data_IF_162274520714
#
_entry.id   IF_162274520714
#
_cell.length_a   1.000
_cell.length_b   1.000
_cell.length_c   1.000
_cell.angle_alpha   90.00
_cell.angle_beta   90.00
_cell.angle_gamma   90.00
#
_symmetry.space_group_name_H-M   'P 1'
#
loop_
_entity.id
_entity.type
_entity.pdbx_description
1 polymer ?
#
# COMPACT_ATOMS: atom_id res chain seq x y z
N UNK A 1 -24.99 -33.69 9.41
CA UNK A 1 -26.26 -33.16 9.07
C UNK A 1 -26.87 -33.17 7.58
N UNK A 2 -25.48 -33.93 6.60
CA UNK A 2 -26.33 -33.81 5.10
C UNK A 2 -26.60 -35.05 4.74
N UNK A 3 -26.96 -36.32 5.31
CA UNK A 3 -27.54 -37.17 5.30
C UNK A 3 -29.12 -37.40 5.28
N UNK A 4 -29.19 -35.97 6.45
CA UNK A 4 -30.59 -36.21 6.44
C UNK A 4 -31.99 -35.37 5.72
N UNK A 5 -30.94 -34.55 4.62
CA UNK A 5 -31.86 -33.55 3.72
C UNK A 5 -32.26 -34.59 2.61
N UNK A 6 -31.06 -35.66 2.36
CA UNK A 6 -31.56 -36.23 1.09
C UNK A 6 -32.78 -37.26 1.22
N UNK A 7 -32.92 -37.78 2.46
CA UNK A 7 -33.75 -38.50 2.89
C UNK A 7 -35.40 -38.00 2.65
N UNK A 8 -35.35 -36.64 3.55
CA UNK A 8 -36.53 -35.76 3.11
C UNK A 8 -36.99 -35.67 1.82
N UNK A 9 -36.61 -35.33 0.83
CA UNK A 9 -36.96 -34.87 -0.88
C UNK A 9 -37.19 -36.40 -1.12
N UNK A 10 -36.43 -37.22 -1.11
CA UNK A 10 -36.93 -38.35 -1.49
C UNK A 10 -38.51 -39.07 -0.87
N UNK A 11 -38.32 -38.40 0.60
CA UNK A 11 -39.93 -38.86 1.12
C UNK A 11 -41.23 -38.05 0.75
N UNK A 12 -40.64 -36.70 0.15
CA UNK A 12 -41.64 -35.58 -0.11
C UNK A 12 -42.23 -35.95 -1.33
N UNK A 13 -41.07 -36.62 -2.16
CA UNK A 13 -41.10 -36.77 -3.35
C UNK A 13 -42.39 -38.18 -3.21
N UNK A 14 -42.34 -39.42 -2.71
CA UNK A 14 -43.12 -40.73 -1.81
C UNK A 14 -44.44 -40.43 -1.79
N UNK A 15 -44.82 -38.91 -1.02
CA UNK A 15 -46.22 -38.71 -1.02
C UNK A 15 -46.67 -37.91 -1.51
N UNK A 16 -46.12 -36.90 -2.70
CA UNK A 16 -46.88 -36.46 -3.52
C UNK A 16 -47.59 -37.77 -5.13
N UNK A 17 -47.10 -38.73 -4.75
CA UNK A 17 -47.48 -40.14 -5.80
C UNK A 17 -48.61 -40.83 -5.20
N UNK A 18 -48.93 -40.63 -3.72
CA UNK A 18 -50.05 -40.88 -3.03
C UNK A 18 -51.41 -40.39 -3.65
N UNK A 19 -51.29 -39.24 -3.70
CA UNK A 19 -52.63 -38.10 -3.82
C UNK A 19 -53.17 -37.83 -4.99
N UNK A 20 -52.59 -38.53 -6.23
CA UNK A 20 -53.06 -37.84 -7.72
C UNK A 20 -53.12 -39.75 -8.42
N UNK A 21 -54.72 -39.86 -7.94
CA UNK A 21 -55.78 -41.24 -8.84
C UNK A 21 -55.55 -41.01 -10.17
N UNK A 22 -55.33 -42.29 -11.34
CA UNK A 22 -55.90 -42.14 -12.01
C UNK A 22 -55.67 -40.89 -13.79
N UNK A 23 -55.06 -41.85 -14.25
CA UNK A 23 -55.04 -41.43 -16.01
C UNK A 23 -53.61 -41.72 -16.71
N UNK A 24 -53.33 -42.33 -18.29
CA UNK A 24 -52.50 -42.55 -18.92
C UNK A 24 -51.51 -41.23 -19.04
N UNK A 25 -51.56 -40.41 -18.68
CA UNK A 25 -50.61 -38.74 -19.05
C UNK A 25 -49.92 -38.35 -18.13
N UNK A 26 -49.66 -39.33 -17.42
CA UNK A 26 -48.52 -38.48 -15.78
C UNK A 26 -46.92 -39.64 -16.56
N UNK A 27 -47.48 -40.76 -17.36
CA UNK A 27 -46.16 -41.16 -17.22
C UNK A 27 -45.00 -40.63 -18.18
N UNK A 28 -45.29 -39.89 -19.14
CA UNK A 28 -43.98 -38.60 -19.53
C UNK A 28 -43.71 -37.40 -18.70
N UNK A 29 -44.24 -37.32 -17.91
CA UNK A 29 -43.97 -36.31 -16.33
C UNK A 29 -43.18 -36.87 -15.51
N UNK A 30 -43.40 -38.51 -15.54
CA UNK A 30 -42.70 -39.34 -14.63
C UNK A 30 -41.05 -39.75 -15.21
N UNK A 31 -41.27 -39.62 -16.11
CA UNK A 31 -40.06 -39.89 -17.48
C UNK A 31 -39.12 -38.44 -17.07
N UNK A 32 -39.51 -37.61 -17.35
CA UNK A 32 -39.51 -35.65 -17.75
C UNK A 32 -38.40 -35.93 -16.28
N UNK A 33 -39.70 -35.96 -15.14
CA UNK A 33 -38.72 -35.70 -13.54
C UNK A 33 -38.03 -36.67 -13.35
N UNK A 34 -37.99 -37.79 -13.74
CA UNK A 34 -36.93 -38.76 -13.12
C UNK A 34 -35.42 -38.13 -14.26
N UNK A 35 -35.63 -37.85 -15.25
CA UNK A 35 -34.38 -37.59 -15.77
C UNK A 35 -33.94 -35.90 -15.40
N UNK A 36 -34.55 -35.24 -15.25
CA UNK A 36 -34.02 -33.86 -14.30
C UNK A 36 -33.30 -34.16 -12.46
N UNK A 37 -33.86 -35.53 -12.30
CA UNK A 37 -33.25 -35.50 -11.08
C UNK A 37 -32.20 -36.24 -11.29
N UNK A 38 -31.68 -37.73 -12.62
CA UNK A 38 -30.49 -37.91 -12.65
C UNK A 38 -29.54 -37.03 -12.81
N UNK A 39 -29.79 -35.92 -13.64
CA UNK A 39 -28.82 -34.47 -14.23
C UNK A 39 -28.47 -33.95 -12.80
N UNK A 40 -29.32 -33.89 -11.63
CA UNK A 40 -29.19 -33.13 -10.31
C UNK A 40 -28.17 -34.10 -9.69
N UNK A 41 -28.78 -35.33 -9.38
CA UNK A 41 -27.55 -35.91 -8.95
C UNK A 41 -26.35 -36.35 -9.49
N UNK A 42 -26.16 -35.97 -10.99
CA UNK A 42 -24.82 -35.55 -11.57
C UNK A 42 -24.12 -34.76 -11.10
N UNK A 43 -24.77 -33.22 -11.21
CA UNK A 43 -24.54 -32.11 -11.27
C UNK A 43 -24.08 -31.87 -9.79
N UNK A 44 -24.54 -32.19 -8.74
CA UNK A 44 -24.37 -32.52 -7.33
C UNK A 44 -23.12 -33.21 -7.07
N UNK A 45 -22.90 -34.50 -7.45
CA UNK A 45 -21.55 -35.37 -7.93
C UNK A 45 -20.24 -34.65 -8.12
N UNK A 46 -20.42 -33.90 -9.44
CA UNK A 46 -19.26 -33.10 -9.47
C UNK A 46 -18.99 -31.95 -8.83
N UNK A 47 -19.97 -31.04 -8.02
CA UNK A 47 -20.08 -30.09 -7.36
C UNK A 47 -19.13 -30.46 -5.50
N UNK A 48 -19.34 -31.96 -5.63
CA UNK A 48 -19.04 -32.67 -4.43
C UNK A 48 -17.71 -32.92 -4.73
N UNK A 49 -17.33 -33.23 -5.79
CA UNK A 49 -15.66 -34.05 -6.20
C UNK A 49 -14.88 -32.43 -6.40
N UNK A 50 -15.38 -31.06 -6.58
CA UNK A 50 -14.98 -30.20 -7.04
C UNK A 50 -14.39 -29.63 -5.21
N UNK A 51 -15.33 -29.73 -5.08
CA UNK A 51 -15.68 -29.16 -3.05
C UNK A 51 -14.48 -29.90 -2.49
N UNK A 52 -14.33 -31.08 -2.55
CA UNK A 52 -13.34 -32.02 -2.18
C UNK A 52 -11.75 -32.08 -2.76
N UNK A 53 -11.78 -31.70 -4.09
CA UNK A 53 -10.60 -31.10 -4.41
C UNK A 53 -10.22 -29.97 -3.98
N UNK A 54 -10.99 -28.83 -3.96
CA UNK A 54 -10.79 -28.03 -3.31
C UNK A 54 -9.91 -27.53 -1.82
N UNK A 55 -10.75 -28.38 -1.19
CA UNK A 55 -10.19 -29.02 0.21
C UNK A 55 -8.90 -29.23 0.39
N UNK A 56 -9.05 -30.61 -0.45
CA UNK A 56 -7.02 -30.99 -0.64
C UNK A 56 -6.09 -30.34 -1.23
N UNK A 57 -6.64 -28.87 -2.25
CA UNK A 57 -5.08 -28.49 -2.43
C UNK A 57 -5.02 -27.46 -1.55
N UNK A 58 -6.61 -26.73 -0.48
CA UNK A 58 -6.21 -26.15 0.61
C UNK A 58 -5.26 -26.47 1.27
N UNK A 59 -5.46 -28.00 1.68
CA UNK A 59 -5.04 -28.62 3.05
C UNK A 59 -3.72 -28.80 2.83
N UNK A 60 -3.32 -28.70 1.28
CA UNK A 60 -1.94 -29.01 0.69
C UNK A 60 -1.07 -27.75 1.03
N UNK A 61 -2.16 -26.64 0.28
CA UNK A 61 -1.79 -25.31 0.62
C UNK A 61 -0.94 -24.87 2.17
N UNK A 62 -1.87 -25.26 2.56
CA UNK A 62 -1.67 -24.99 4.39
C UNK A 62 0.08 -25.73 4.97
N UNK A 63 -0.34 -27.22 4.46
CA UNK A 63 0.86 -27.83 4.86
C UNK A 63 2.36 -27.33 3.87
N UNK A 64 1.96 -26.71 3.10
CA UNK A 64 3.17 -25.97 2.32
C UNK A 64 3.57 -24.55 3.26
N UNK A 65 2.53 -23.87 2.92
CA UNK A 65 2.84 -22.76 4.40
C UNK A 65 2.78 -22.64 5.61
N UNK A 66 3.28 -24.13 6.57
CA UNK A 66 3.62 -24.80 7.53
C UNK A 66 4.90 -25.10 7.57
N UNK A 67 5.04 -26.03 6.41
CA UNK A 67 6.47 -26.52 6.08
C UNK A 67 7.11 -24.86 5.37
N UNK A 68 6.82 -24.11 4.82
CA UNK A 68 7.90 -22.59 4.70
C UNK A 68 7.84 -22.17 5.64
N UNK A 69 6.87 -22.04 7.28
CA UNK A 69 7.01 -21.40 7.84
C UNK A 69 8.24 -22.55 9.54
N UNK A 70 7.94 -23.60 8.95
CA UNK A 70 8.52 -24.42 9.67
C UNK A 70 10.64 -24.35 9.14
N UNK A 71 10.41 -23.84 7.98
CA UNK A 71 11.63 -23.18 7.57
C UNK A 71 12.57 -22.07 8.50
N UNK A 72 12.95 -22.58 10.25
CA UNK A 72 13.53 -21.58 10.96
C UNK A 72 13.86 -20.73 9.23
N UNK A 73 13.88 -19.87 9.70
CA UNK A 73 14.93 -18.43 9.12
C UNK A 73 16.22 -18.55 9.39
N UNK A 74 17.03 -19.05 8.61
CA UNK A 74 18.50 -18.78 9.03
C UNK A 74 18.40 -17.95 9.80
N UNK A 75 19.20 -18.23 11.22
CA UNK A 75 19.23 -16.88 12.05
C UNK A 75 19.24 -15.79 11.89
N UNK A 76 19.12 -14.74 11.36
CA UNK A 76 19.80 -13.31 10.80
C UNK A 76 20.55 -13.44 12.01
N UNK A 77 21.88 -13.17 11.45
CA UNK A 77 23.02 -12.53 12.17
C UNK A 77 22.60 -11.96 13.23
N UNK A 78 23.03 -11.84 14.71
CA UNK A 78 22.83 -10.96 15.38
C UNK A 78 22.83 -9.46 15.23
N UNK A 79 22.11 -9.08 14.92
CA UNK A 79 21.96 -6.86 14.32
C UNK A 79 22.27 -7.24 12.81
N UNK A 80 21.61 -6.42 12.50
CA UNK A 80 21.90 -6.55 11.08
C UNK A 80 22.42 -5.54 10.60
N UNK A 81 23.98 -5.06 10.30
CA UNK A 81 24.72 -3.83 10.19
C UNK A 81 24.42 -3.28 8.82
N UNK A 82 23.35 -2.59 8.34
CA UNK A 82 22.99 -2.47 7.31
C UNK A 82 23.47 -0.96 7.02
N UNK A 83 24.00 -0.10 8.05
CA UNK A 83 24.82 0.87 8.16
C UNK A 83 26.04 1.02 7.46
N UNK A 84 26.90 -0.11 7.99
CA UNK A 84 28.31 -0.49 7.65
C UNK A 84 27.79 -0.62 6.29
N UNK A 85 27.16 -1.55 5.56
CA UNK A 85 26.91 -2.26 4.61
C UNK A 85 26.69 -0.50 3.52
N UNK A 86 25.73 -0.01 3.75
CA UNK A 86 25.46 1.23 3.06
C UNK A 86 27.04 1.96 2.90
N UNK A 87 27.68 2.53 4.21
CA UNK A 87 28.55 3.29 4.15
C UNK A 87 30.17 2.52 3.42
N UNK A 88 30.19 1.55 3.62
CA UNK A 88 31.00 0.41 2.53
C UNK A 88 30.86 0.18 1.51
N UNK A 89 29.63 0.48 0.80
CA UNK A 89 29.03 0.47 -0.29
C UNK A 89 29.30 2.01 -1.01
N UNK A 90 29.06 3.11 -0.46
CA UNK A 90 28.87 4.56 -0.47
C UNK A 90 27.52 4.24 -0.94
N UNK A 91 26.38 4.19 -1.26
CA UNK A 91 25.31 3.61 -1.98
C UNK A 91 24.10 3.53 -1.42
N UNK A 92 22.97 4.35 -0.87
CA UNK A 92 22.12 3.70 -0.38
C UNK A 92 21.04 3.03 -1.90
N UNK A 93 20.70 1.80 -1.37
CA UNK A 93 19.48 1.25 -2.09
C UNK A 93 18.38 1.68 -1.58
N UNK A 94 17.35 2.18 -2.17
CA UNK A 94 16.19 2.35 -1.97
C UNK A 94 15.22 1.80 -2.76
N UNK A 95 14.20 1.21 -2.41
CA UNK A 95 12.55 0.57 -3.21
C UNK A 95 11.84 1.85 -3.67
N UNK A 96 11.40 2.13 -4.49
CA UNK A 96 10.72 3.58 -4.80
C UNK A 96 9.38 3.00 -6.20
N UNK A 97 8.38 3.68 -5.70
CA UNK A 97 7.12 3.30 -6.89
C UNK A 97 7.81 3.01 -8.19
N UNK A 98 7.35 2.05 -8.85
CA UNK A 98 8.04 1.75 -10.19
C UNK A 98 7.84 2.69 -11.23
N UNK A 99 7.91 4.19 -10.96
CA UNK A 99 8.18 4.62 -12.21
C UNK A 99 6.83 5.48 -12.80
N UNK A 100 6.07 4.84 -11.90
CA UNK A 100 4.44 5.97 -12.68
C UNK A 100 3.32 6.27 -11.40
N UNK A 101 4.22 6.98 -10.67
CA UNK A 101 3.33 7.43 -9.74
C UNK A 101 3.94 9.31 -9.84
N UNK A 102 3.27 9.99 -10.57
CA UNK A 102 3.80 11.42 -10.06
C UNK A 102 3.47 12.07 -9.43
N UNK A 103 4.82 13.02 -8.53
CA UNK A 103 4.74 13.19 -7.48
C UNK A 103 5.13 12.97 -6.01
N UNK A 104 4.64 11.54 -6.34
CA UNK A 104 5.70 10.49 -5.59
C UNK A 104 7.05 9.88 -5.73
N UNK A 105 6.38 8.91 -6.68
CA UNK A 105 8.23 8.36 -7.32
C UNK A 105 7.55 7.85 -9.22
N UNK A 106 8.29 9.13 -9.68
CA UNK A 106 8.15 9.07 -11.27
C UNK A 106 9.52 9.03 -11.88
N UNK A 107 10.02 7.92 -12.67
CA UNK A 107 11.24 7.51 -13.56
C UNK A 107 10.81 8.91 -14.94
N UNK A 108 12.00 10.08 -14.84
CA UNK A 108 11.61 10.96 -15.84
C UNK A 108 12.11 10.33 -17.33
N UNK A 109 12.01 10.66 -17.95
CA UNK A 109 12.77 10.19 -19.21
C UNK A 109 14.35 10.44 -19.73
N UNK A 110 14.93 11.12 -18.77
CA UNK A 110 15.97 11.78 -18.72
C UNK A 110 17.05 10.29 -17.61
N UNK A 111 15.97 9.40 -17.23
CA UNK A 111 16.29 8.25 -16.01
C UNK A 111 16.49 8.93 -14.82
N UNK A 112 16.39 10.31 -14.12
CA UNK A 112 16.55 10.85 -12.97
C UNK A 112 15.30 10.48 -12.10
N UNK A 113 15.17 10.34 -11.00
CA UNK A 113 13.83 9.83 -10.42
C UNK A 113 12.99 11.08 -9.63
N UNK A 114 11.54 11.75 -9.59
CA UNK A 114 11.41 12.69 -9.05
C UNK A 114 10.57 12.42 -7.96
N UNK A 115 10.06 12.41 -7.12
CA UNK A 115 8.74 12.70 -6.48
C UNK A 115 8.81 12.42 -4.54
N UNK A 116 8.11 12.53 -3.70
CA UNK A 116 7.80 13.22 -2.14
C UNK A 116 8.44 11.47 -1.67
N UNK A 117 8.40 9.80 -2.01
CA UNK A 117 8.56 8.99 -2.02
C UNK A 117 10.23 9.07 -2.02
N UNK A 118 10.93 9.85 -3.15
CA UNK A 118 12.17 9.51 -3.31
C UNK A 118 12.94 10.81 -3.34
N UNK A 119 12.12 11.49 -2.41
CA UNK A 119 13.29 12.29 -1.60
C UNK A 119 13.14 12.02 -0.41
N UNK A 120 12.28 10.63 0.11
CA UNK A 120 12.84 10.81 2.10
C UNK A 120 14.10 8.92 1.56
N UNK A 121 14.05 8.54 0.68
CA UNK A 121 15.78 7.87 0.04
C UNK A 121 16.26 9.01 0.59
N UNK A 122 16.55 10.02 -0.26
CA UNK A 122 17.70 11.02 -0.61
C UNK A 122 18.23 11.80 1.03
N UNK A 123 16.88 12.10 1.82
CA UNK A 123 16.70 12.26 3.17
C UNK A 123 17.61 11.48 4.02
N UNK A 124 17.80 9.98 3.58
CA UNK A 124 18.33 8.98 4.55
C UNK A 124 19.98 8.78 3.72
N UNK A 125 19.95 9.07 2.81
CA UNK A 125 21.41 9.22 2.05
C UNK A 125 21.88 10.65 2.80
N UNK A 126 21.75 11.62 2.81
CA UNK A 126 22.06 12.82 2.72
C UNK A 126 22.51 12.60 4.30
N UNK A 127 21.84 11.91 5.34
CA UNK A 127 22.02 11.53 6.51
C UNK A 127 23.46 10.84 6.77
N UNK A 128 23.20 9.54 6.17
CA UNK A 128 24.21 8.39 6.29
C UNK A 128 25.32 8.47 5.38
N UNK A 129 25.29 9.10 4.37
CA UNK A 129 26.50 9.41 3.42
C UNK A 129 26.85 10.84 2.94
N UNK A 130 25.89 11.78 3.62
CA UNK A 130 26.46 13.07 3.28
C UNK A 130 26.03 13.70 2.11
N UNK A 131 25.54 12.97 1.48
CA UNK A 131 25.20 13.04 -0.09
C UNK A 131 23.62 12.76 -0.62
N UNK A 132 22.37 13.60 -0.53
CA UNK A 132 21.45 12.87 -1.16
C UNK A 132 21.68 12.61 -2.57
N UNK A 133 22.04 12.41 -3.11
CA UNK A 133 22.12 11.66 -4.26
C UNK A 133 23.01 10.41 -4.87
N UNK A 134 23.34 10.11 -3.24
CA UNK A 134 24.50 9.15 -3.04
C UNK A 134 23.40 7.70 -2.79
N UNK A 135 22.24 7.74 -3.66
CA UNK A 135 20.77 6.35 -4.18
C UNK A 135 20.91 5.71 -5.44
N UNK A 136 20.77 4.45 -5.33
CA UNK A 136 20.32 3.41 -6.22
C UNK A 136 19.15 3.57 -6.17
N UNK A 137 18.27 3.79 -7.20
CA UNK A 137 16.55 3.70 -7.01
C UNK A 137 16.14 1.97 -7.90
N UNK A 138 15.13 1.29 -6.85
CA UNK A 138 14.65 0.43 -7.76
C UNK A 138 13.31 0.37 -7.25
N UNK A 139 12.48 0.84 -8.69
CA UNK A 139 10.75 0.77 -9.14
C UNK A 139 10.92 -0.51 -8.78
N UNK A 140 9.48 -0.54 -7.74
CA UNK A 140 9.13 -1.91 -7.28
C UNK A 140 7.54 -1.71 -7.06
N UNK A 141 6.98 -2.98 -8.02
CA UNK A 141 5.61 -3.12 -7.86
C UNK A 141 4.85 -3.44 -6.25
N UNK A 142 3.51 -3.45 -6.22
CA UNK A 142 2.48 -3.92 -5.02
C UNK A 142 3.00 -5.36 -5.15
N UNK A 143 3.11 -6.28 -5.71
CA UNK A 143 3.71 -7.74 -5.14
C UNK A 143 4.83 -7.74 -4.66
N UNK A 144 6.27 -7.15 -5.72
CA UNK A 144 7.42 -7.50 -5.42
C UNK A 144 8.21 -6.25 -3.84
N UNK A 145 7.41 -5.09 -3.67
CA UNK A 145 8.29 -4.66 -2.73
C UNK A 145 8.75 -5.35 -1.43
N UNK A 146 7.87 -6.44 -1.35
CA UNK A 146 7.93 -6.98 0.24
C UNK A 146 9.65 -8.15 0.03
N UNK A 147 9.05 -8.64 -1.17
CA UNK A 147 10.71 -9.92 -1.41
C UNK A 147 12.05 -9.22 -1.29
N UNK A 148 11.81 -7.75 -2.35
CA UNK A 148 12.94 -7.05 -2.59
C UNK A 148 13.25 -6.46 -1.20
N UNK A 149 12.55 -5.77 -0.56
CA UNK A 149 13.00 -5.53 1.25
C UNK A 149 13.11 -6.49 1.50
N UNK A 150 13.18 -8.25 1.92
CA UNK A 150 12.97 -8.88 3.08
C UNK A 150 14.34 -9.68 2.67
N UNK A 151 14.68 -9.57 0.99
CA UNK A 151 16.28 -10.10 0.18
C UNK A 151 17.32 -9.31 0.79
N UNK A 152 17.07 -7.82 1.16
CA UNK A 152 18.59 -7.06 1.26
C UNK A 152 18.68 -6.75 -0.50
N UNK A 153 18.00 -6.51 -0.89
CA UNK A 153 17.99 -5.96 -2.43
C UNK A 153 17.94 -4.88 -2.31
N UNK A 154 17.56 -4.27 -1.32
CA UNK A 154 17.35 -2.83 -0.84
C UNK A 154 17.32 -2.18 0.50
N UNK A 155 17.82 -1.59 1.07
CA UNK A 155 18.00 -1.64 2.40
C UNK A 155 16.93 -0.61 2.92
N UNK A 156 15.96 0.20 2.43
CA UNK A 156 14.98 0.40 2.69
C UNK A 156 13.93 0.58 1.89
N UNK A 157 12.21 1.07 2.28
CA UNK A 157 11.49 0.64 1.34
C UNK A 157 10.81 2.79 1.45
N UNK A 158 10.32 3.71 0.44
CA UNK A 158 9.86 4.74 0.42
C UNK A 158 9.10 4.67 -0.96
N UNK A 159 7.63 4.17 -0.53
CA UNK A 159 6.92 3.89 -2.01
C UNK A 159 5.61 3.82 -1.69
N UNK A 160 5.27 4.82 -0.89
CA UNK A 160 2.84 4.84 -0.80
C UNK A 160 2.83 3.43 0.13
N UNK A 161 3.84 3.29 1.44
CA UNK A 161 3.25 1.94 1.77
C UNK A 161 2.30 1.82 2.82
N UNK A 162 1.38 1.88 3.26
CA UNK A 162 0.61 1.89 4.59
C UNK A 162 1.05 1.16 5.42
N UNK A 163 1.60 1.36 6.92
CA UNK A 163 1.59 0.97 7.82
C UNK A 163 0.46 -0.14 8.35
N UNK A 164 0.41 -1.22 8.53
CA UNK A 164 -0.52 -2.34 8.93
C UNK A 164 -0.24 -3.15 10.06
N UNK A 165 -1.18 -3.73 10.80
CA UNK A 165 -0.14 -5.25 11.80
C UNK A 165 0.62 -6.13 11.00
N UNK A 166 -0.18 -6.30 9.95
CA UNK A 166 0.86 -7.43 9.35
C UNK A 166 2.07 -7.51 9.01
N UNK A 167 2.03 -5.79 8.06
CA UNK A 167 3.14 -5.50 7.50
C UNK A 167 4.21 -5.71 8.34
N UNK A 168 3.73 -4.71 9.61
CA UNK A 168 4.55 -4.49 10.71
C UNK A 168 5.03 -6.21 11.73
N UNK A 169 4.23 -6.78 12.01
CA UNK A 169 4.58 -8.07 12.92
C UNK A 169 4.60 -9.05 11.98
N UNK A 170 3.46 -10.05 11.24
CA UNK A 170 3.64 -10.60 10.39
C UNK A 170 4.63 -10.82 8.78
N UNK A 171 4.73 -9.74 8.39
CA UNK A 171 6.04 -9.42 7.38
C UNK A 171 7.17 -8.99 7.85
N UNK A 172 7.09 -8.49 9.17
CA UNK A 172 8.41 -8.49 9.79
C UNK A 172 9.38 -7.17 9.37
N UNK A 173 8.28 -6.02 9.24
CA UNK A 173 9.08 -4.81 8.73
C UNK A 173 8.86 -3.73 10.15
N UNK A 174 9.39 -2.93 10.04
CA UNK A 174 9.51 -1.81 11.06
C UNK A 174 8.77 -0.27 10.26
N UNK A 175 7.98 0.17 10.94
CA UNK A 175 7.73 1.72 9.75
C UNK A 175 8.24 2.68 10.41
N UNK A 176 8.93 3.41 9.88
CA UNK A 176 9.72 5.04 10.07
C UNK A 176 7.75 5.74 9.99
N UNK A 177 8.08 6.87 10.71
CA UNK A 177 7.23 8.06 10.96
C UNK A 177 6.08 8.19 9.60
N UNK A 178 5.12 7.94 9.66
CA UNK A 178 4.02 8.00 8.66
C UNK A 178 4.47 9.72 8.05
N UNK A 179 4.97 9.77 6.61
CA UNK A 179 5.46 10.65 5.94
C UNK A 179 4.06 11.44 4.94
N UNK A 180 2.70 10.63 5.23
CA UNK A 180 1.95 10.71 4.03
C UNK A 180 0.29 10.11 4.66
N UNK A 181 -0.60 10.87 5.46
CA UNK A 181 -1.70 10.30 5.83
C UNK A 181 -2.72 10.19 4.91
N UNK A 182 -3.10 9.34 4.31
CA UNK A 182 -4.30 8.95 3.31
C UNK A 182 -5.41 7.90 3.26
N UNK A 183 -6.21 8.15 2.20
CA UNK A 183 -6.81 6.95 2.93
C UNK A 183 -7.59 7.13 0.94
N UNK A 184 -8.27 5.20 1.05
CA UNK A 184 -8.21 5.11 -0.57
C UNK A 184 -9.66 5.66 -0.85
N UNK A 185 -9.66 6.06 -1.91
CA UNK A 185 -10.55 6.44 -2.87
C UNK A 185 -11.45 5.80 -3.88
N UNK A 186 -12.04 5.95 -4.86
CA UNK A 186 -12.69 5.26 -5.62
C UNK A 186 -12.74 6.85 -7.06
N UNK A 187 -12.39 6.16 -8.03
CA UNK A 187 -12.52 7.13 -9.50
C UNK A 187 -13.41 6.52 -10.50
N UNK A 188 -14.55 7.34 -10.89
CA UNK A 188 -15.04 7.29 -11.88
C UNK A 188 -15.16 7.73 -12.89
N UNK A 189 -15.89 7.74 -14.50
CA UNK A 189 -16.05 8.25 -15.20
C UNK A 189 -16.96 9.75 -15.15
N UNK A 190 -16.88 10.32 -15.39
CA UNK A 190 -17.39 11.83 -14.81
C UNK A 190 -19.07 11.96 -15.55
N UNK A 191 -18.94 10.85 -17.33
CA UNK A 191 -20.22 10.87 -17.53
C UNK A 191 -21.31 9.53 -17.25
N UNK A 192 -20.32 8.96 -16.16
CA UNK A 192 -21.10 7.49 -15.63
C UNK A 192 -22.79 8.00 -14.92
N UNK A 193 -22.61 9.03 -14.23
CA UNK A 193 -23.81 9.29 -13.22
C UNK A 193 -23.73 8.21 -11.77
N UNK A 194 -22.64 7.92 -11.81
CA UNK A 194 -21.75 7.29 -10.23
C UNK A 194 -22.01 8.56 -9.27
N UNK A 195 -22.30 8.88 -8.42
CA UNK A 195 -21.99 9.65 -7.36
C UNK A 195 -21.12 9.27 -6.03
N UNK A 196 -21.41 7.71 -5.90
CA UNK A 196 -21.18 7.34 -4.97
C UNK A 196 -20.89 5.76 -4.76
N UNK A 197 -20.42 5.01 -3.74
CA UNK A 197 -20.15 3.74 -4.02
C UNK A 197 -21.09 2.50 -4.28
N UNK A 198 -22.70 2.93 -3.63
CA UNK A 198 -23.41 2.05 -4.02
C UNK A 198 -24.20 2.43 -5.69
N UNK A 199 -23.58 3.17 -6.34
CA UNK A 199 -23.45 3.37 -7.70
C UNK A 199 -22.92 2.40 -8.42
N UNK A 200 -22.18 1.85 -7.88
CA UNK A 200 -21.02 0.36 -8.45
C UNK A 200 -21.15 -0.64 -8.32
N UNK A 201 -23.14 -0.77 -8.06
CA UNK A 201 -23.67 -2.34 -7.64
C UNK A 201 -23.56 -3.30 -9.00
N UNK A 202 -22.62 -4.05 -9.32
CA UNK A 202 -22.75 -4.89 -10.72
C UNK A 202 -21.34 -4.34 -11.72
N UNK A 203 -21.22 -3.57 -11.18
CA UNK A 203 -19.82 -2.54 -11.55
C UNK A 203 -18.11 -3.53 -11.72
N UNK A 204 -17.23 -3.59 -12.67
CA UNK A 204 -16.33 -3.44 -12.70
C UNK A 204 -14.73 -2.71 -12.28
N UNK A 205 -14.08 -3.05 -11.22
CA UNK A 205 -13.43 -2.16 -10.53
C UNK A 205 -12.07 -2.49 -10.46
N UNK A 206 -10.97 -1.51 -11.03
CA UNK A 206 -9.73 -2.35 -11.36
C UNK A 206 -9.24 -1.30 -10.00
N UNK A 207 -8.04 -2.67 -9.71
CA UNK A 207 -7.44 -2.42 -8.62
C UNK A 207 -5.97 -2.88 -8.94
N UNK A 208 -4.72 -2.72 -8.12
CA UNK A 208 -3.45 -3.52 -7.90
C UNK A 208 -3.62 -4.53 -6.94
N UNK A 209 -2.90 -5.58 -7.17
CA UNK A 209 -2.47 -6.74 -6.75
C UNK A 209 -1.64 -6.48 -5.33
N UNK A 210 -1.82 -7.30 -4.28
CA UNK A 210 -0.74 -6.83 -3.66
C UNK A 210 -1.25 -6.06 -2.55
N UNK A 211 -2.01 -4.94 -2.65
CA UNK A 211 -2.52 -3.46 -1.73
C UNK A 211 -3.33 -3.99 -0.39
N UNK A 212 -3.15 -2.78 -0.15
CA UNK A 212 -4.23 -2.81 1.01
C UNK A 212 -5.96 -2.13 0.27
N UNK A 213 -5.56 -1.23 -0.62
CA UNK A 213 -6.91 -1.09 -1.13
C UNK A 213 -7.51 -2.43 -2.08
N UNK A 214 -6.68 -3.28 -2.72
CA UNK A 214 -7.59 -4.37 -3.05
C UNK A 214 -8.00 -5.39 -1.63
N UNK A 215 -7.82 -5.70 -0.47
CA UNK A 215 -8.42 -5.76 0.79
C UNK A 215 -9.60 -5.14 1.07
N UNK A 216 -9.08 -3.72 1.20
CA UNK A 216 -10.26 -2.49 1.54
C UNK A 216 -11.80 -2.76 0.91
N UNK A 217 -11.33 -3.01 -0.58
CA UNK A 217 -12.57 -3.00 -1.71
C UNK A 217 -13.19 -4.03 -1.26
N UNK A 218 -12.53 -4.99 -1.14
CA UNK A 218 -13.69 -6.38 -0.86
C UNK A 218 -14.34 -6.23 0.48
N UNK A 219 -13.35 -5.70 1.83
CA UNK A 219 -13.89 -5.33 2.84
C UNK A 219 -15.07 -4.23 2.92
N UNK A 220 -14.68 -3.55 2.13
CA UNK A 220 -16.15 -2.35 2.02
C UNK A 220 -17.41 -2.31 1.20
N UNK A 221 -17.06 -3.18 0.29
CA UNK A 221 -18.45 -3.43 -0.59
C UNK A 221 -18.85 -4.99 -0.16
N UNK A 222 -18.31 -5.47 0.56
CA UNK A 222 -19.35 -6.44 1.19
C UNK A 222 -19.93 -5.91 2.60
N UNK A 223 -19.26 -4.73 2.95
CA UNK A 223 -19.82 -4.36 4.15
C UNK A 223 -20.97 -3.44 3.72
N UNK A 224 -21.11 -2.30 2.50
CA UNK A 224 -21.88 -2.01 1.87
C UNK A 224 -23.54 -2.91 1.14
N UNK A 225 -22.72 -4.57 0.98
CA UNK A 225 -23.80 -5.26 0.58
C UNK A 225 -23.69 -4.96 -1.22
N UNK A 226 -22.70 -4.47 -1.70
CA UNK A 226 -22.74 -4.12 -3.45
C UNK A 226 -21.64 -4.97 -4.26
N UNK A 227 -22.53 -6.11 -4.67
CA UNK A 227 -21.82 -7.22 -5.94
C UNK A 227 -20.95 -6.06 -6.72
N UNK A 228 -19.87 -6.63 -6.72
CA UNK A 228 -18.64 -6.40 -7.77
C UNK A 228 -18.03 -6.85 -8.73
N UNK A 229 -17.18 -6.82 -9.84
CA UNK A 229 -16.41 -7.84 -10.46
C UNK A 229 -14.69 -6.92 -10.11
N UNK A 230 -14.01 -7.32 -9.47
CA UNK A 230 -12.53 -6.97 -8.76
C UNK A 230 -11.74 -7.42 -10.62
N UNK A 231 -11.15 -6.52 -11.11
CA UNK A 231 -10.09 -6.78 -11.98
C UNK A 231 -8.41 -6.06 -11.78
N UNK A 232 -8.03 -7.30 -11.21
CA UNK A 232 -6.71 -7.00 -10.33
C UNK A 232 -5.31 -7.30 -11.25
N UNK A 233 -4.63 -6.09 -11.48
CA UNK A 233 -3.39 -5.97 -11.87
C UNK A 233 -1.84 -5.93 -11.26
N UNK A 234 -1.79 -7.05 -11.62
CA UNK A 234 0.33 -6.71 -11.16
C UNK A 234 1.60 -5.46 -11.79
N UNK A 235 0.61 -5.04 -12.49
CA UNK A 235 1.35 -4.08 -13.12
C UNK A 235 1.09 -2.63 -12.78
N UNK A 236 1.98 -1.99 -12.81
CA UNK A 236 1.35 -0.47 -11.80
C UNK A 236 0.65 0.29 -12.71
N UNK A 237 0.99 0.26 -13.36
CA UNK A 237 -0.26 1.81 -14.41
C UNK A 237 -1.31 0.85 -15.16
N UNK A 238 -1.43 -0.55 -15.02
CA UNK A 238 -2.31 -1.33 -15.51
C UNK A 238 -3.65 -1.10 -15.38
N UNK A 239 -4.18 -0.84 -13.73
CA UNK A 239 -5.35 0.00 -13.46
C UNK A 239 -6.42 1.42 -13.96
N UNK A 240 -5.12 2.41 -13.73
CA UNK A 240 -5.11 3.24 -14.57
C UNK A 240 -5.54 3.29 -16.01
N UNK A 241 -4.86 2.46 -16.65
CA UNK A 241 -4.73 2.66 -17.70
C UNK A 241 -6.47 1.87 -18.17
N UNK A 242 -6.65 0.62 -17.86
CA UNK A 242 -7.63 0.11 -18.09
C UNK A 242 -8.90 0.65 -18.23
N UNK A 243 -8.85 1.16 -16.65
CA UNK A 243 -10.11 2.46 -16.72
C UNK A 243 -9.82 3.26 -17.67
N UNK A 244 -9.26 4.11 -18.11
CA UNK A 244 -8.69 4.79 -19.34
C UNK A 244 -9.60 4.86 -20.45
N UNK A 245 -9.23 3.14 -20.80
CA UNK A 245 -10.05 2.96 -21.97
C UNK A 245 -11.23 1.95 -21.97
N UNK A 246 -11.58 2.03 -20.45
CA UNK A 246 -13.23 2.11 -20.23
C UNK A 246 -13.73 0.09 -20.08
N UNK A 247 -12.54 -0.51 -19.67
CA UNK A 247 -12.59 -1.74 -19.13
C UNK A 247 -13.20 -2.11 -17.86
N UNK A 248 -13.25 -0.88 -16.92
CA UNK A 248 -13.51 -0.84 -15.54
C UNK A 248 -14.33 0.31 -15.86
N UNK A 249 -15.41 0.05 -14.82
CA UNK A 249 -16.27 1.42 -13.84
C UNK A 249 -15.94 2.20 -13.13
N UNK A 250 -14.92 1.48 -12.47
CA UNK A 250 -14.12 2.12 -11.38
C UNK A 250 -13.04 2.14 -11.23
N UNK A 251 -11.97 2.93 -10.47
CA UNK A 251 -10.54 3.00 -10.29
C UNK A 251 -10.20 2.51 -9.23
N UNK A 252 -9.33 1.92 -7.95
CA UNK A 252 -9.51 2.19 -6.62
C UNK A 252 -7.86 2.50 -6.24
N UNK A 253 -7.55 3.05 -5.58
CA UNK A 253 -6.09 3.24 -5.27
C UNK A 253 -6.18 4.65 -4.27
N UNK A 254 -5.38 5.08 -3.49
CA UNK A 254 -4.27 5.57 -2.20
C UNK A 254 -5.86 6.97 -2.83
N UNK A 255 -6.21 8.15 -2.35
CA UNK A 255 -6.78 9.22 -2.77
C UNK A 255 -5.48 10.59 -3.32
N UNK A 256 -4.62 9.91 -2.77
CA UNK A 256 -3.60 10.62 -3.37
C UNK A 256 -3.07 10.07 -4.92
N UNK A 257 -2.76 8.78 -4.61
CA UNK A 257 -2.67 8.09 -5.66
C UNK A 257 -3.55 8.22 -6.82
N UNK A 258 -4.79 8.88 -6.58
CA UNK A 258 -6.12 8.84 -7.95
C UNK A 258 -5.72 10.15 -8.08
N UNK A 259 -5.03 11.33 -7.56
CA UNK A 259 -4.95 12.68 -7.89
C UNK A 259 -3.78 12.61 -8.88
N UNK A 260 -2.47 11.79 -8.08
CA UNK A 260 -1.31 11.55 -9.05
C UNK A 260 -1.57 10.51 -10.36
N UNK A 261 -2.66 9.97 -10.51
CA UNK A 261 -2.72 9.14 -11.98
C UNK A 261 -3.31 10.29 -12.76
N UNK A 262 -4.29 11.03 -12.27
CA UNK A 262 -5.23 12.45 -12.91
C UNK A 262 -4.33 12.89 -13.81
N UNK A 263 -3.27 13.20 -13.66
CA UNK A 263 -2.59 14.36 -14.73
C UNK A 263 -2.21 12.98 -16.03
N UNK A 264 -2.45 11.57 -15.82
CA UNK A 264 -2.03 11.25 -16.67
C UNK A 264 -2.63 10.96 -18.00
N UNK A 265 -3.81 11.53 -17.17
CA UNK A 265 -5.34 11.24 -18.26
C UNK A 265 -4.87 11.67 -19.33
N UNK A 266 -5.82 11.87 -20.68
CA UNK A 266 -5.78 12.96 -21.98
C UNK A 266 -6.42 13.89 -21.53
N UNK A 267 -7.70 13.07 -20.93
CA UNK A 267 -8.62 14.34 -20.88
C UNK A 267 -9.04 13.94 -19.12
N UNK A 268 -8.64 15.30 -18.06
CA UNK A 268 -8.47 14.78 -16.93
C UNK A 268 -10.14 15.35 -16.68
N UNK A 269 -10.77 15.80 -17.04
CA UNK A 269 -12.22 16.29 -17.15
C UNK A 269 -13.32 15.12 -17.45
N UNK A 270 -12.90 13.93 -17.67
CA UNK A 270 -13.47 12.85 -18.45
C UNK A 270 -13.63 11.59 -17.12
N UNK A 271 -13.12 12.48 -16.10
CA UNK A 271 -13.15 11.58 -14.48
C UNK A 271 -13.23 11.99 -13.56
N UNK A 272 -13.53 11.71 -12.49
CA UNK A 272 -14.58 12.30 -11.13
C UNK A 272 -13.94 11.26 -9.70
N UNK A 273 -12.95 11.64 -8.84
CA UNK A 273 -12.82 11.23 -7.69
C UNK A 273 -14.14 11.43 -7.00
N UNK A 274 -14.91 10.01 -6.18
CA UNK A 274 -15.77 10.15 -5.52
C UNK A 274 -15.45 10.54 -3.76
N UNK A 275 -16.06 11.44 -2.98
CA UNK A 275 -15.64 11.87 -1.55
C UNK A 275 -15.30 10.92 -0.77
N UNK A 276 -16.31 9.70 -0.98
CA UNK A 276 -16.15 8.80 -0.38
C UNK A 276 -14.46 8.10 -0.13
N UNK A 277 -14.37 7.66 1.25
CA UNK A 277 -13.06 7.05 1.85
C UNK A 277 -13.02 6.05 2.00
N UNK A 278 -12.50 4.95 2.12
CA UNK A 278 -12.40 3.67 2.17
C UNK A 278 -12.14 2.81 2.87
N UNK A 279 -10.58 3.80 3.44
CA UNK A 279 -9.72 3.45 4.66
C UNK A 279 -8.86 4.58 5.29
N UNK A 280 -8.20 3.90 6.22
CA UNK A 280 -7.46 4.94 6.41
C UNK A 280 -5.76 4.09 5.93
N UNK A 281 -4.78 5.04 5.66
CA UNK A 281 -3.56 4.56 4.86
C UNK A 281 -2.45 5.48 5.11
N UNK A 282 -1.86 5.20 6.39
CA UNK A 282 -0.80 6.06 7.07
C UNK A 282 0.38 5.63 5.95
N UNK A 283 1.08 5.95 5.46
CA UNK A 283 1.79 5.66 4.76
C UNK A 283 4.00 6.17 5.20
N UNK A 284 4.44 5.99 4.67
CA UNK A 284 5.59 6.05 5.28
C UNK A 284 6.87 4.88 4.98
N UNK A 285 8.26 5.43 5.16
CA UNK A 285 9.65 4.29 4.66
C UNK A 285 9.45 3.63 5.32
N UNK A 286 9.78 2.21 5.58
CA UNK A 286 10.35 1.13 6.31
C UNK A 286 11.07 0.66 6.01
N UNK A 287 11.86 -0.63 7.23
CA UNK A 287 13.07 -1.10 6.85
C UNK A 287 13.09 -2.47 7.52
N UNK A 288 13.71 -3.48 7.07
CA UNK A 288 13.57 -4.89 8.06
C UNK A 288 13.80 -5.02 9.37
N UNK A 289 13.46 -6.02 10.23
CA UNK A 289 13.43 -6.54 11.35
C UNK A 289 14.72 -6.79 11.77
N UNK A 290 15.31 -6.61 12.99
CA UNK A 290 16.44 -7.17 13.25
C UNK A 290 17.92 -6.13 13.38
N UNK A 291 17.26 -5.18 13.04
CA UNK A 291 18.19 -3.93 12.65
C UNK A 291 17.47 -2.48 13.15
N UNK A 292 17.38 -2.78 14.58
CA UNK A 292 17.06 -1.27 15.20
C UNK A 292 18.30 -0.30 15.24
N UNK A 293 19.36 -0.25 14.89
CA UNK A 293 20.29 1.02 14.50
C UNK A 293 19.91 1.18 13.23
N UNK A 294 19.33 0.70 12.54
CA UNK A 294 19.30 0.77 11.11
C UNK A 294 17.80 1.20 10.91
N UNK A 295 17.21 0.93 11.91
CA UNK A 295 15.47 1.59 11.74
C UNK A 295 15.15 2.98 12.52
N UNK A 296 16.03 3.07 13.76
CA UNK A 296 16.70 4.43 14.51
C UNK A 296 16.98 5.90 13.30
N UNK A 297 18.48 5.16 12.50
CA UNK A 297 18.46 6.04 11.90
C UNK A 297 17.62 6.76 10.53
N UNK A 298 16.77 5.91 9.96
CA UNK A 298 15.60 6.08 9.29
C UNK A 298 14.54 6.66 10.04
N UNK A 299 14.09 6.46 10.96
CA UNK A 299 13.40 6.77 11.70
C UNK A 299 13.91 8.31 11.70
N UNK A 300 15.08 9.00 12.52
CA UNK A 300 15.31 9.95 12.91
C UNK A 300 15.67 10.84 11.74
N UNK A 301 16.06 10.65 10.56
CA UNK A 301 16.52 10.99 9.09
C UNK A 301 14.68 11.34 8.84
N UNK A 302 14.10 10.87 8.77
CA UNK A 302 12.75 11.29 8.88
C UNK A 302 12.16 12.77 9.76
N UNK A 303 12.54 12.20 11.19
CA UNK A 303 11.86 13.02 11.83
C UNK A 303 12.98 14.44 11.94
N UNK A 304 13.76 14.69 11.14
CA UNK A 304 15.11 15.92 11.09
C UNK A 304 14.33 16.76 9.95
N UNK A 305 13.11 16.31 8.98
CA UNK A 305 12.50 17.59 8.40
C UNK A 305 11.32 17.63 9.14
N UNK A 306 10.50 16.93 9.65
CA UNK A 306 8.73 17.43 10.49
C UNK A 306 9.71 18.33 11.78
N UNK A 307 10.80 18.32 12.31
CA UNK A 307 11.37 19.06 13.63
C UNK A 307 11.75 20.56 12.90
N UNK A 308 12.54 20.52 11.85
CA UNK A 308 12.74 21.42 11.02
C UNK A 308 11.82 22.68 10.76
N UNK A 309 10.48 21.59 9.95
CA UNK A 309 9.66 22.53 9.79
C UNK A 309 8.72 23.28 10.94
N UNK A 310 8.81 22.97 12.12
CA UNK A 310 8.13 23.06 13.51
C UNK A 310 9.13 24.18 13.60
N UNK A 311 10.55 24.11 13.99
CA UNK A 311 11.77 24.68 14.20
C UNK A 311 11.80 26.51 13.18
N UNK A 312 11.12 26.01 12.28
CA UNK A 312 10.77 27.66 11.02
C UNK A 312 12.34 27.17 10.22
N UNK A 313 12.93 25.87 10.54
CA UNK A 313 14.39 25.67 10.11
C UNK A 313 14.30 25.08 8.50
N UNK A 314 14.68 26.02 7.39
CA UNK A 314 14.61 26.04 5.79
C UNK A 314 15.93 25.30 5.02
N UNK A 315 15.67 25.23 4.15
CA UNK A 315 17.12 24.74 3.00
C UNK A 315 17.71 26.26 2.99
N UNK A 316 17.21 27.23 3.01
CA UNK A 316 17.48 28.32 2.83
C UNK A 316 17.89 29.13 3.66
N UNK A 317 18.06 28.69 4.70
CA UNK A 317 18.10 29.76 6.47
C UNK A 317 19.05 28.32 7.29
N UNK A 318 18.97 27.35 6.75
CA UNK A 318 19.72 26.52 7.81
C UNK A 318 21.34 26.37 8.10
N UNK A 319 22.12 27.74 7.15
CA UNK A 319 23.52 27.78 7.35
C UNK A 319 23.24 28.87 8.35
N UNK A 320 22.70 30.02 8.51
CA UNK A 320 22.18 31.16 9.12
C UNK A 320 21.62 30.61 10.87
N UNK A 321 21.13 29.33 11.20
CA UNK A 321 20.31 28.58 12.11
C UNK A 321 21.41 27.83 12.95
N UNK A 322 22.69 27.59 12.18
CA UNK A 322 24.09 26.95 13.00
C UNK A 322 24.31 28.13 14.25
N UNK A 323 24.69 29.40 13.84
CA UNK A 323 24.22 30.43 15.11
C UNK A 323 22.97 30.93 15.71
N UNK A 324 22.13 30.33 16.01
CA UNK A 324 20.67 30.15 16.83
C UNK A 324 20.93 30.40 18.18
N UNK A 325 20.46 31.06 18.79
CA UNK A 325 20.24 31.31 20.45
C UNK A 325 19.51 30.27 20.87
N UNK A 326 18.38 29.31 20.38
CA UNK A 326 17.43 28.48 20.31
C UNK A 326 18.37 26.97 20.57
N UNK A 327 18.37 26.17 21.88
CA UNK A 327 19.13 25.31 21.79
C UNK A 327 18.43 24.02 21.54
N UNK A 328 17.03 23.96 21.00
CA UNK A 328 16.44 22.94 20.24
C UNK A 328 16.89 23.02 18.30
N UNK A 329 17.28 24.26 18.04
CA UNK A 329 17.63 24.50 16.60
C UNK A 329 19.54 23.46 16.89
N UNK A 330 19.89 24.39 17.88
CA UNK A 330 21.42 23.72 17.58
C UNK A 330 21.58 21.94 17.95
N UNK A 331 20.53 21.40 18.86
CA UNK A 331 20.70 19.86 19.04
C UNK A 331 20.08 19.76 18.12
N UNK A 332 19.40 19.99 17.23
CA UNK A 332 18.49 19.41 15.77
C UNK A 332 19.56 19.59 14.61
N UNK A 333 20.56 20.35 14.39
CA UNK A 333 21.25 20.66 13.73
C UNK A 333 22.92 20.06 13.64
N UNK A 334 22.71 19.36 15.16
CA UNK A 334 24.08 18.72 15.42
C UNK A 334 25.43 19.56 16.10
N UNK A 335 25.18 21.06 16.35
CA UNK A 335 26.48 22.04 16.93
C UNK A 335 26.20 21.58 18.38
N UNK A 336 25.24 21.35 19.23
CA UNK A 336 25.42 20.72 20.02
C UNK A 336 24.72 19.05 20.64
N UNK A 337 24.90 18.70 21.77
CA UNK A 337 25.12 17.10 21.60
C UNK A 337 25.88 16.28 20.58
N UNK A 338 25.44 15.06 21.08
CA UNK A 338 26.17 14.11 20.11
C UNK A 338 24.90 13.01 19.43
N UNK A 339 23.44 13.21 19.62
CA UNK A 339 22.94 12.89 19.09
C UNK A 339 23.39 11.52 17.82
N UNK A 340 23.68 12.54 16.91
CA UNK A 340 24.36 11.71 15.72
C UNK A 340 25.29 10.12 16.11
N UNK A 341 26.05 10.55 17.04
CA UNK A 341 27.21 9.41 17.30
C UNK A 341 26.69 8.40 17.93
N UNK A 342 25.61 8.62 18.99
CA UNK A 342 24.49 7.41 19.63
C UNK A 342 23.80 6.28 18.57
N UNK A 343 23.69 6.68 17.05
CA UNK A 343 23.54 6.08 15.82
C UNK A 343 24.36 5.66 14.60
N UNK A 344 25.72 5.88 15.15
CA UNK A 344 26.79 5.60 14.44
C UNK A 344 27.16 6.90 13.24
N UNK A 345 26.71 7.81 13.06
CA UNK A 345 26.49 8.67 12.28
C UNK A 345 27.10 10.38 12.47
N UNK A 346 27.54 11.07 12.24
CA UNK A 346 28.01 12.60 12.49
C UNK A 346 26.58 13.41 13.01
N UNK A 347 27.13 14.39 13.86
CA UNK A 347 26.52 14.89 14.54
C UNK A 347 25.12 15.99 13.95
N UNK A 348 26.36 16.30 12.77
CA UNK A 348 25.40 17.42 11.54
C UNK A 348 24.28 16.67 10.62
N UNK A 349 23.98 15.02 11.03
CA UNK A 349 23.66 14.67 10.03
C UNK A 349 22.17 15.44 9.47
N UNK A 350 21.36 15.64 10.30
CA UNK A 350 19.78 16.96 10.40
C UNK A 350 20.63 17.70 9.21
N UNK A 351 21.45 18.15 10.46
CA UNK A 351 21.88 19.86 8.86
C UNK A 351 22.28 19.25 7.65
N UNK A 352 22.55 18.14 7.16
CA UNK A 352 23.04 17.45 5.91
C UNK A 352 21.76 17.34 5.20
N UNK A 353 20.94 16.89 6.36
CA UNK A 353 19.21 15.83 5.61
C UNK A 353 18.71 18.08 5.06
N UNK A 354 18.66 19.15 5.98
CA UNK A 354 17.97 20.22 5.57
C UNK A 354 18.45 21.18 4.76
N UNK A 355 19.98 21.06 4.80
CA UNK A 355 20.71 21.70 3.54
C UNK A 355 20.64 21.63 1.86
N UNK A 356 20.12 19.85 1.89
CA UNK A 356 20.49 19.61 0.14
C UNK A 356 18.72 19.02 0.27
N UNK A 357 17.80 19.19 1.38
CA UNK A 357 16.55 18.31 0.95
C UNK A 357 15.23 18.89 1.01
N UNK A 358 15.91 20.26 2.68
CA UNK A 358 14.99 21.28 3.22
C UNK A 358 13.80 20.34 4.22
N UNK A 359 13.37 20.91 4.74
CA UNK A 359 12.17 20.62 5.77
C UNK A 359 10.47 19.81 4.81
N UNK A 360 9.67 19.31 5.95
CA UNK A 360 8.91 18.48 5.49
C UNK A 360 8.01 19.43 4.68
N UNK A 361 7.81 20.68 5.05
CA UNK A 361 6.88 21.27 4.11
C UNK A 361 7.17 21.66 2.91
N UNK A 362 8.56 22.27 2.86
CA UNK A 362 9.28 22.59 1.16
C UNK A 362 9.85 21.35 0.49
N UNK A 363 9.60 19.63 0.94
CA UNK A 363 9.30 18.60 -0.07
C UNK A 363 8.20 18.76 0.04
N UNK A 364 6.80 18.87 0.53
CA UNK A 364 5.49 18.49 0.51
C UNK A 364 5.32 18.94 -1.13
N UNK A 365 5.21 21.18 -0.50
CA UNK A 365 5.40 21.71 -1.64
C UNK A 365 5.74 21.64 -2.86
N UNK A 366 6.89 21.40 -2.80
CA UNK A 366 7.88 20.80 -4.39
C UNK A 366 7.36 19.91 -5.24
N UNK A 367 6.36 18.58 -4.28
CA UNK A 367 6.30 17.43 -5.05
C UNK A 367 4.66 17.53 -5.44
N UNK A 368 4.26 17.83 -4.27
CA UNK A 368 2.54 17.73 -3.84
C UNK A 368 1.53 19.19 -4.21
N UNK A 369 2.67 20.25 -3.61
CA UNK A 369 1.90 21.27 -3.56
C UNK A 369 1.22 22.18 -4.29
N UNK A 370 0.57 23.24 -3.89
CA UNK A 370 0.02 24.28 -4.80
C UNK A 370 0.04 24.84 -6.10
N UNK A 371 1.29 24.92 -6.09
CA UNK A 371 2.22 25.22 -7.10
C UNK A 371 2.98 23.72 -8.67
N UNK A 372 2.22 22.64 -7.92
CA UNK A 372 2.15 21.62 -8.88
C UNK A 372 0.83 21.17 -9.19
N UNK A 373 0.97 20.50 -10.40
CA UNK A 373 0.08 19.49 -11.29
C UNK A 373 -1.29 18.87 -10.33
N UNK A 374 -0.40 18.52 -9.08
CA UNK A 374 -1.48 18.06 -8.34
C UNK A 374 -2.51 18.65 -7.26
N UNK A 375 -1.81 19.94 -6.83
CA UNK A 375 -2.08 21.13 -6.22
C UNK A 375 -3.27 20.49 -4.64
N UNK A 376 -1.96 19.46 -3.91
CA UNK A 376 -2.46 18.97 -2.83
C UNK A 376 -2.85 19.97 -1.93
N UNK A 377 -3.98 20.33 -0.91
CA UNK A 377 -3.28 20.81 0.30
C UNK A 377 -2.55 20.12 1.57
N UNK A 378 -2.32 20.33 2.59
CA UNK A 378 -1.73 19.60 3.70
C UNK A 378 -2.48 19.09 4.26
N UNK A 379 -4.19 19.74 4.81
CA UNK A 379 -5.19 18.57 5.77
C UNK A 379 -4.49 18.56 6.43
N UNK A 380 -4.57 17.31 6.83
CA UNK A 380 -3.88 16.06 7.99
C UNK A 380 -2.65 16.19 8.01
N UNK A 381 -1.79 16.38 6.71
CA UNK A 381 -0.64 16.09 6.48
C UNK A 381 -0.32 17.88 7.11
N UNK A 382 -0.65 18.63 8.07
CA UNK A 382 -0.03 19.64 8.18
C UNK A 382 0.51 19.15 9.67
N UNK A 383 1.22 19.84 10.00
CA UNK A 383 1.99 20.01 11.56
C UNK A 383 0.77 19.67 12.60
N UNK A 384 1.11 19.32 13.59
CA UNK A 384 0.26 19.37 14.87
C UNK A 384 0.05 20.63 15.13
N UNK A 385 0.90 21.20 15.09
CA UNK A 385 1.02 22.93 15.64
C UNK A 385 -0.19 23.70 14.69
N UNK A 386 -0.39 23.30 13.70
CA UNK A 386 -1.42 23.56 12.45
C UNK A 386 -2.86 23.23 12.09
N UNK A 387 -3.15 21.97 13.20
CA UNK A 387 -4.02 20.86 13.27
C UNK A 387 -3.81 19.66 12.79
N UNK A 388 -2.54 19.52 12.07
CA UNK A 388 -2.33 18.08 11.57
C UNK A 388 -2.25 17.06 12.52
N UNK A 389 -1.46 15.96 11.70
CA UNK A 389 -1.06 15.07 12.41
C UNK A 389 0.86 14.50 12.05
N UNK A 390 1.35 15.35 11.39
CA UNK A 390 2.77 15.53 11.17
C UNK A 390 3.12 15.86 12.38
N UNK A 391 4.58 15.00 13.27
CA UNK A 391 4.64 15.51 14.57
C UNK A 391 6.26 14.75 14.82
N UNK A 392 7.35 15.76 15.44
CA UNK A 392 8.51 14.68 15.54
C UNK A 392 8.72 14.80 16.92
N UNK A 393 9.02 13.00 17.70
CA UNK A 393 9.75 13.55 18.83
C UNK A 393 10.39 14.74 19.34
N UNK A 394 11.12 14.71 20.67
CA UNK A 394 11.97 15.70 20.45
C UNK A 394 13.62 15.54 20.72
N UNK A 395 14.12 16.33 19.90
CA UNK A 395 15.45 15.65 19.60
C UNK A 395 17.11 16.25 21.06
N UNK A 396 16.99 15.77 21.80
CA UNK A 396 16.92 15.35 23.22
C UNK A 396 18.28 13.82 23.41
#
# INVERSE_FOLDING_TARGET
MKKFSIFLVAALMALLLVACGGGEDNSAAMADLESKVASLESELAEAQSMASDAETARDEAMAAADAASSSEPEAMAAGGDTLGTVQDRGTLNCGVPAGVSPGFGFLEEDGSWTGFDVDYCKVVAAAVLGDAEAVEFRGTTGTDRFPVLQSGEVDMLSRQTTWTVSRDTSLGFNFAPTTFYDGQGMMVKADSGITDLEGLDGGTICVAAGTTTEKNLADVMRQLGIDYEPVVFDEPDAPRASFEEGRCDGWTTDKSGLVSGLVLFDDQGSVSILDATMSKEPLGPLVRHGDDNWFDIVKWSTNCTFQAEELGVTQANVDEMLGSDNPAILNLLGVEGDLGQAMGLNNDFCYKVISQMGNYGEMFDKNLGPDTPFNLGRGVNALWTDGGLIYSPPFR
#
